data_IF_317225749993
#
_entry.id   IF_317225749993
#
_cell.length_a   1.000
_cell.length_b   1.000
_cell.length_c   1.000
_cell.angle_alpha   90.00
_cell.angle_beta   90.00
_cell.angle_gamma   90.00
#
_symmetry.space_group_name_H-M   'P 1'
#
loop_
_entity.id
_entity.type
_entity.pdbx_description
1 polymer ?
#
# COMPACT_ATOMS: atom_id res chain seq x y z
N UNK A 1 1.41 2.05 13.18
CA UNK A 1 3.00 1.96 12.79
C UNK A 1 3.29 1.13 11.87
N UNK A 2 2.88 -0.52 12.07
CA UNK A 2 3.63 -1.11 11.02
C UNK A 2 2.82 -1.08 9.88
N UNK A 3 1.43 -0.44 9.71
CA UNK A 3 1.28 -0.58 8.43
C UNK A 3 1.94 0.66 7.02
N UNK A 4 2.70 1.69 7.78
CA UNK A 4 3.56 3.01 7.58
C UNK A 4 4.68 2.14 6.72
N UNK A 5 5.23 1.40 7.65
CA UNK A 5 6.73 0.81 7.53
C UNK A 5 6.07 -0.62 6.42
N UNK A 6 4.95 -1.00 6.37
CA UNK A 6 4.88 -1.99 5.47
C UNK A 6 4.46 -1.51 4.06
N UNK A 7 3.68 -0.04 4.22
CA UNK A 7 3.31 0.67 2.93
C UNK A 7 4.28 1.33 2.07
N UNK A 8 5.57 1.48 3.23
CA UNK A 8 6.58 2.42 2.47
C UNK A 8 7.69 1.29 1.59
N UNK A 9 7.47 0.01 2.62
CA UNK A 9 8.18 -1.09 1.84
C UNK A 9 7.65 -1.34 0.59
N UNK A 10 6.31 -1.37 0.17
CA UNK A 10 5.68 -1.74 -0.96
C UNK A 10 5.44 -0.53 -2.06
N UNK A 11 5.81 0.74 -1.84
CA UNK A 11 6.08 1.58 -2.66
C UNK A 11 6.84 1.63 -2.85
N UNK A 12 8.14 1.44 -2.18
CA UNK A 12 9.52 1.27 -2.69
C UNK A 12 10.08 0.31 -4.01
N UNK A 13 9.17 -0.89 -3.85
CA UNK A 13 8.83 -2.32 -4.41
C UNK A 13 8.10 -1.74 -5.69
N UNK A 14 6.91 -1.12 -5.28
CA UNK A 14 6.54 -0.60 -6.61
C UNK A 14 7.25 0.59 -7.26
N UNK A 15 7.84 1.27 -6.91
CA UNK A 15 8.70 2.52 -7.71
C UNK A 15 9.51 1.63 -8.35
N UNK A 16 10.24 0.28 -8.06
CA UNK A 16 11.85 -0.16 -8.70
C UNK A 16 10.76 -1.29 -9.84
N UNK A 17 9.86 -1.83 -9.71
CA UNK A 17 9.10 -2.33 -10.95
C UNK A 17 8.63 -1.63 -11.79
N UNK A 18 8.41 -0.32 -11.48
CA UNK A 18 7.84 0.99 -12.34
C UNK A 18 8.80 1.28 -12.93
N UNK A 19 10.22 1.46 -12.57
CA UNK A 19 11.23 1.80 -13.15
C UNK A 19 11.83 0.59 -13.97
N UNK A 20 11.88 -1.18 -13.56
CA UNK A 20 11.96 -1.80 -14.26
C UNK A 20 11.48 -1.73 -16.05
N UNK A 21 10.12 -1.09 -15.53
CA UNK A 21 8.92 -1.54 -16.66
C UNK A 21 8.85 -0.32 -17.49
N UNK A 22 10.09 0.97 -17.77
CA UNK A 22 10.28 1.92 -18.16
C UNK A 22 9.26 2.94 -18.60
N UNK A 23 8.26 3.05 -17.50
CA UNK A 23 7.02 3.56 -17.05
C UNK A 23 7.81 4.98 -17.14
N UNK A 24 7.77 6.48 -17.27
CA UNK A 24 8.41 7.54 -17.38
C UNK A 24 7.78 8.17 -15.73
N UNK A 25 6.75 7.85 -15.43
CA UNK A 25 5.47 9.06 -15.03
C UNK A 25 5.63 8.27 -13.32
N UNK A 26 5.09 7.20 -13.65
CA UNK A 26 4.92 6.26 -12.13
C UNK A 26 6.08 5.72 -11.29
N UNK A 27 7.66 5.54 -11.75
CA UNK A 27 8.13 5.45 -11.05
C UNK A 27 8.40 6.91 -10.12
N UNK A 28 8.05 8.29 -10.53
CA UNK A 28 8.50 8.85 -9.65
C UNK A 28 7.33 9.31 -8.45
N UNK A 29 5.73 8.81 -8.89
CA UNK A 29 4.74 9.32 -7.91
C UNK A 29 5.09 8.28 -7.21
N UNK A 30 5.73 7.02 -7.40
CA UNK A 30 5.57 5.93 -6.17
C UNK A 30 7.08 6.37 -5.64
N UNK A 31 8.07 6.93 -5.68
CA UNK A 31 9.00 7.53 -5.12
C UNK A 31 8.18 8.59 -3.71
N UNK A 32 7.64 9.34 -4.35
CA UNK A 32 7.12 10.65 -3.71
C UNK A 32 6.49 10.12 -2.60
N UNK A 33 5.53 8.50 -2.96
CA UNK A 33 4.71 8.42 -2.10
C UNK A 33 5.19 7.40 -1.35
N UNK A 34 6.19 6.97 -1.57
CA UNK A 34 7.44 5.91 -0.71
C UNK A 34 7.61 6.88 0.49
N UNK A 35 8.28 8.08 0.16
CA UNK A 35 8.47 9.21 1.01
C UNK A 35 7.24 9.65 1.99
N UNK A 36 6.16 10.03 1.45
CA UNK A 36 4.75 10.07 2.13
C UNK A 36 4.51 9.28 3.03
N UNK A 37 4.43 8.06 2.76
CA UNK A 37 4.24 7.15 4.21
C UNK A 37 5.63 6.15 4.65
N UNK A 38 6.47 7.21 4.33
CA UNK A 38 8.00 6.66 5.35
C UNK A 38 8.08 7.15 6.48
N UNK A 39 8.21 6.03 7.34
CA UNK A 39 7.87 5.94 9.19
C UNK A 39 8.99 7.03 9.31
N UNK A 40 9.56 7.31 8.90
CA UNK A 40 11.07 8.33 9.06
C UNK A 40 10.32 9.83 9.17
N UNK A 41 9.59 10.23 8.13
CA UNK A 41 9.00 11.39 8.03
C UNK A 41 7.42 11.37 8.79
N UNK A 42 8.00 11.86 10.02
CA UNK A 42 6.33 11.83 11.40
C UNK A 42 5.71 12.96 10.54
N UNK A 43 4.95 12.71 9.40
CA UNK A 43 3.96 13.34 9.15
C UNK A 43 2.49 13.68 10.19
N UNK A 44 2.09 14.47 11.27
CA UNK A 44 1.37 14.64 12.13
C UNK A 44 0.27 14.78 11.31
N UNK A 45 -0.29 13.82 10.27
CA UNK A 45 -2.04 13.79 10.16
C UNK A 45 -3.10 13.80 11.16
N UNK A 46 -3.96 14.14 11.77
CA UNK A 46 -4.82 13.90 12.23
C UNK A 46 -5.88 12.52 12.67
N UNK A 47 -5.41 12.18 13.63
CA UNK A 47 -6.10 10.71 13.96
C UNK A 47 -7.31 9.83 13.26
N UNK A 48 -7.80 11.77 12.78
CA UNK A 48 -8.78 11.42 11.90
C UNK A 48 -8.71 10.40 10.39
N UNK A 49 -7.88 11.42 9.85
CA UNK A 49 -7.36 10.57 8.88
C UNK A 49 -6.67 9.36 8.93
N UNK A 50 -6.03 8.93 9.53
CA UNK A 50 -5.48 7.48 9.87
C UNK A 50 -6.73 6.57 9.92
N UNK A 51 -7.86 7.11 10.82
CA UNK A 51 -9.16 6.03 11.10
C UNK A 51 -9.88 5.77 9.78
N UNK A 52 -9.81 6.61 8.97
CA UNK A 52 -10.39 6.57 7.67
C UNK A 52 -9.63 5.33 6.78
N UNK A 53 -8.37 6.30 6.75
CA UNK A 53 -7.57 4.40 6.03
C UNK A 53 -7.17 3.33 6.41
N UNK A 54 -7.62 3.33 7.80
CA UNK A 54 -7.68 1.84 8.58
C UNK A 54 -8.99 1.62 7.96
N UNK A 55 -10.02 2.58 8.29
CA UNK A 55 -11.75 1.31 7.76
C UNK A 55 -11.74 1.30 6.58
N UNK A 56 -10.77 1.73 5.75
CA UNK A 56 -11.18 1.42 4.19
C UNK A 56 -9.93 -0.11 3.95
N UNK A 57 -9.09 0.05 4.92
CA UNK A 57 -8.00 -1.49 4.37
C UNK A 57 -9.07 -2.15 4.73
N UNK A 58 -9.64 -2.04 6.38
CA UNK A 58 -10.70 -3.01 7.19
C UNK A 58 -11.45 -3.82 5.90
N UNK A 59 -12.06 -2.69 5.61
CA UNK A 59 -12.96 -2.75 4.35
C UNK A 59 -13.25 -3.38 3.14
N UNK A 60 -12.02 -2.77 2.55
CA UNK A 60 -10.88 -3.87 1.38
C UNK A 60 -10.64 -5.63 1.74
N UNK A 61 -9.92 -5.91 2.97
CA UNK A 61 -9.87 -7.10 3.13
C UNK A 61 -10.93 -7.84 3.83
N UNK A 62 -12.25 -7.35 4.01
CA UNK A 62 -13.26 -7.91 4.01
C UNK A 62 -14.03 -8.44 2.88
N UNK A 63 -13.92 -7.50 1.87
CA UNK A 63 -14.04 -7.80 0.05
C UNK A 63 -13.13 -9.08 -0.51
N UNK A 64 -11.94 -8.88 -0.19
CA UNK A 64 -10.99 -9.64 -0.78
C UNK A 64 -10.87 -10.70 -0.34
N UNK A 65 -11.66 -11.50 1.04
CA UNK A 65 -11.13 -12.37 1.91
C UNK A 65 -12.33 -13.41 1.11
N UNK A 66 -13.33 -12.94 0.22
CA UNK A 66 -14.20 -14.18 -0.10
C UNK A 66 -13.05 -14.32 -1.96
N UNK A 67 -12.71 -13.77 -2.55
CA UNK A 67 -11.77 -13.76 -3.27
C UNK A 67 -10.66 -14.60 -3.48
N UNK A 68 -9.78 -14.59 -1.56
CA UNK A 68 -9.11 -15.48 -1.78
C UNK A 68 -9.22 -16.98 -1.30
N UNK A 69 -10.55 -17.09 -0.67
CA UNK A 69 -10.89 -18.42 -0.54
C UNK A 69 -11.31 -18.93 -2.18
N UNK A 70 -11.60 -18.13 -2.98
CA UNK A 70 -11.77 -19.19 -3.98
C UNK A 70 -10.32 -19.63 -4.78
N UNK A 71 -9.28 -18.71 -4.89
CA UNK A 71 -8.02 -19.12 -5.27
C UNK A 71 -7.97 -20.44 -4.66
N UNK A 72 -8.06 -20.83 -2.90
CA UNK A 72 -7.90 -21.95 -2.44
C UNK A 72 -8.46 -23.35 -2.74
N UNK A 73 -9.74 -23.14 -3.47
CA UNK A 73 -10.38 -23.95 -4.23
C UNK A 73 -10.17 -24.53 -5.45
N UNK A 74 -9.75 -24.17 -5.98
CA UNK A 74 -9.30 -24.14 -7.24
C UNK A 74 -7.93 -24.65 -7.84
N UNK A 75 -6.87 -25.26 -6.15
CA UNK A 75 -5.79 -25.76 -6.46
C UNK A 75 -6.03 -27.26 -5.95
N UNK A 76 -7.40 -27.95 -5.97
CA UNK A 76 -7.56 -29.35 -5.44
C UNK A 76 -8.49 -29.74 -6.71
#
# INVERSE_FOLDING_TARGET
MLLRFIACGVFAWAAYIAFERNEDILPWVFIVLAIIFNPILKIHFPKEMWVVIDFFSGIFLILIREKIQENDKQST
#
